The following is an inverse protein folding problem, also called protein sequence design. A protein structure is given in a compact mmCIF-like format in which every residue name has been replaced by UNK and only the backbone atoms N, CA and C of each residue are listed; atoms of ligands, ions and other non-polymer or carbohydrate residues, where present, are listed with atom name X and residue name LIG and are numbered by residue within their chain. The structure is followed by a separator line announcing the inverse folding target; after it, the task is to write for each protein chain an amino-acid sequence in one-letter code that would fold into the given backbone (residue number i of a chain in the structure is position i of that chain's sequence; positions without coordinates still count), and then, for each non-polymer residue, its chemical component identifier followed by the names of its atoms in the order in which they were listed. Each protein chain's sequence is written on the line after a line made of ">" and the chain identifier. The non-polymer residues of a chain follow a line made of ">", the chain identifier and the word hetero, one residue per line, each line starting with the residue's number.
data_IF_890233503628
#
_entry.id   IF_890233503628
#
_cell.length_a   1.000
_cell.length_b   1.000
_cell.length_c   1.000
_cell.angle_alpha   90.00
_cell.angle_beta   90.00
_cell.angle_gamma   90.00
#
_symmetry.space_group_name_H-M   'P 1'
#
loop_
_entity.id
_entity.type
_entity.pdbx_description
1 polymer ?
#
# COMPACT_ATOMS: atom_id res chain seq x y z
N UNK A 1 16.78 44.42 -77.22
CA UNK A 1 16.58 43.17 -76.15
C UNK A 1 17.09 43.43 -74.75
N UNK A 2 15.71 43.45 -73.63
CA UNK A 2 15.79 43.67 -72.47
C UNK A 2 15.71 42.49 -71.44
N UNK A 3 16.36 41.80 -70.94
CA UNK A 3 16.20 41.14 -70.31
C UNK A 3 15.42 41.34 -68.83
N UNK A 4 14.23 40.47 -68.14
CA UNK A 4 13.79 40.82 -67.26
C UNK A 4 14.07 40.08 -66.21
N UNK A 5 14.62 40.04 -64.72
CA UNK A 5 15.16 39.45 -64.38
C UNK A 5 13.97 39.16 -62.88
N UNK A 6 13.55 37.87 -62.79
CA UNK A 6 12.57 38.14 -61.68
C UNK A 6 13.15 37.26 -60.19
N UNK A 7 13.50 38.35 -59.61
CA UNK A 7 13.87 37.58 -58.22
C UNK A 7 12.34 37.01 -57.66
N UNK A 8 12.64 35.41 -57.31
CA UNK A 8 11.54 34.79 -56.34
C UNK A 8 12.31 35.03 -54.76
N UNK A 9 11.75 35.96 -54.04
CA UNK A 9 11.57 35.52 -52.42
C UNK A 9 11.12 34.57 -51.61
N UNK A 10 11.67 33.63 -51.22
CA UNK A 10 11.40 32.65 -50.16
C UNK A 10 11.14 32.91 -48.89
N UNK A 11 9.91 33.41 -49.22
CA UNK A 11 8.99 33.73 -47.38
C UNK A 11 9.19 31.88 -46.53
N UNK A 12 10.63 32.31 -45.83
CA UNK A 12 10.90 31.37 -44.92
C UNK A 12 9.72 31.70 -43.67
N UNK A 13 8.81 30.84 -43.72
CA UNK A 13 8.00 31.14 -42.45
C UNK A 13 8.28 29.83 -41.03
N UNK A 14 8.75 30.69 -39.82
CA UNK A 14 9.42 30.35 -39.11
C UNK A 14 8.10 30.31 -38.00
N UNK A 15 7.82 28.93 -38.12
CA UNK A 15 6.87 28.65 -37.25
C UNK A 15 6.86 28.79 -35.62
N UNK A 16 7.10 29.94 -34.86
CA UNK A 16 7.21 30.14 -33.65
C UNK A 16 5.92 28.82 -32.94
N UNK A 17 6.88 27.47 -32.28
CA UNK A 17 6.39 26.52 -31.53
C UNK A 17 5.93 27.54 -30.35
N UNK A 18 4.75 27.78 -30.11
CA UNK A 18 3.66 27.63 -29.14
C UNK A 18 4.44 27.36 -27.83
N UNK A 19 4.93 27.26 -26.81
CA UNK A 19 5.28 26.99 -25.53
C UNK A 19 4.51 25.74 -25.38
N UNK A 20 4.90 24.65 -25.02
CA UNK A 20 3.92 23.28 -24.30
C UNK A 20 3.82 24.07 -23.03
N UNK A 21 2.99 24.56 -22.87
CA UNK A 21 2.16 25.15 -21.11
C UNK A 21 2.06 23.61 -20.18
N UNK A 22 3.46 23.54 -19.79
CA UNK A 22 3.09 22.22 -18.65
C UNK A 22 1.69 22.26 -18.48
N UNK A 23 1.33 20.86 -18.14
CA UNK A 23 -0.15 20.50 -17.29
C UNK A 23 -0.01 20.64 -16.05
N UNK A 24 -1.09 21.58 -15.54
CA UNK A 24 -1.07 21.74 -14.16
C UNK A 24 -2.07 20.93 -13.16
N UNK A 25 -1.31 20.15 -12.42
CA UNK A 25 -2.59 19.19 -11.78
C UNK A 25 -2.20 18.93 -10.49
N UNK A 26 -3.42 18.95 -9.52
CA UNK A 26 -3.42 18.78 -8.21
C UNK A 26 -3.54 17.68 -7.62
N UNK A 27 -2.73 17.19 -7.13
CA UNK A 27 -3.06 15.72 -6.31
C UNK A 27 -2.47 15.81 -4.90
N UNK A 28 -3.32 16.44 -3.83
CA UNK A 28 -3.38 16.41 -2.56
C UNK A 28 -2.97 14.78 -1.65
N UNK A 29 -1.52 15.58 -0.27
CA UNK A 29 -1.71 13.79 -0.02
C UNK A 29 -2.12 13.93 1.46
N UNK A 30 -3.56 13.08 1.92
CA UNK A 30 -3.97 13.14 3.01
C UNK A 30 -3.88 12.03 3.80
N UNK A 31 -3.14 12.07 4.48
CA UNK A 31 -2.54 10.77 5.28
C UNK A 31 -1.71 10.58 6.71
N UNK A 32 -2.32 9.82 7.50
CA UNK A 32 -1.95 9.67 9.08
C UNK A 32 -0.67 9.74 9.55
N UNK A 33 -0.09 10.84 9.95
CA UNK A 33 1.38 11.23 9.77
C UNK A 33 1.77 11.15 11.47
N UNK A 34 0.77 11.49 12.24
CA UNK A 34 0.55 10.74 14.01
C UNK A 34 0.10 9.98 14.39
N UNK A 35 -0.33 9.82 15.45
CA UNK A 35 -1.25 9.03 15.73
C UNK A 35 -0.43 7.49 15.52
N UNK A 36 -1.77 6.33 16.30
CA UNK A 36 -0.92 4.94 16.21
C UNK A 36 -0.37 4.28 14.76
N UNK A 37 -0.80 5.06 14.29
CA UNK A 37 0.03 4.63 12.64
C UNK A 37 0.90 5.92 11.41
N UNK A 38 1.25 6.24 12.78
CA UNK A 38 2.66 7.43 11.83
C UNK A 38 3.50 6.65 11.38
N UNK A 39 4.11 5.27 11.86
CA UNK A 39 5.45 4.96 11.07
C UNK A 39 4.83 4.57 9.34
N UNK A 40 3.32 4.24 9.06
CA UNK A 40 3.05 3.78 7.75
C UNK A 40 2.68 4.70 7.33
N UNK A 41 2.01 5.69 7.68
CA UNK A 41 0.97 6.64 7.12
C UNK A 41 2.56 7.76 6.48
N UNK A 42 3.53 7.60 7.14
CA UNK A 42 5.24 8.40 7.09
C UNK A 42 5.58 7.70 5.64
N UNK A 43 5.09 6.13 5.59
CA UNK A 43 5.93 5.45 4.48
C UNK A 43 4.92 5.49 3.09
N UNK A 44 3.72 6.06 3.78
CA UNK A 44 2.66 6.05 2.91
C UNK A 44 3.03 7.51 1.79
N UNK A 45 3.08 8.50 2.61
CA UNK A 45 3.45 10.17 2.16
C UNK A 45 4.87 9.86 1.86
N UNK A 46 5.85 9.30 1.98
CA UNK A 46 7.02 9.49 1.01
C UNK A 46 6.99 8.83 0.08
N UNK A 47 6.58 7.59 -0.52
CA UNK A 47 6.48 6.97 -1.89
C UNK A 47 5.36 8.09 -2.40
N UNK A 48 4.64 8.49 -2.06
CA UNK A 48 3.37 9.25 -3.03
C UNK A 48 4.59 10.84 -3.21
N UNK A 49 5.15 11.40 -2.29
CA UNK A 49 5.91 12.56 -2.53
C UNK A 49 7.03 12.45 -3.51
N UNK A 50 7.47 11.26 -3.31
CA UNK A 50 8.80 10.70 -4.23
C UNK A 50 7.92 10.87 -5.44
N UNK A 51 7.06 9.95 -6.21
CA UNK A 51 6.52 9.82 -7.43
C UNK A 51 6.19 10.89 -7.97
N UNK A 52 5.47 12.18 -7.47
CA UNK A 52 5.33 13.27 -7.54
C UNK A 52 6.45 13.98 -8.01
N UNK A 53 7.70 13.85 -7.23
CA UNK A 53 8.87 14.45 -7.64
C UNK A 53 9.46 13.68 -8.83
N UNK A 54 9.28 12.81 -9.35
CA UNK A 54 9.29 11.90 -10.50
C UNK A 54 8.51 11.67 -11.73
N UNK A 55 7.69 13.17 -11.17
CA UNK A 55 6.93 13.16 -12.12
C UNK A 55 7.13 13.52 -13.89
N UNK A 56 6.71 13.04 -14.83
CA UNK A 56 7.21 12.99 -16.12
C UNK A 56 7.20 14.11 -16.94
N UNK A 57 7.93 14.61 -17.29
CA UNK A 57 8.70 15.68 -18.17
C UNK A 57 7.00 16.72 -18.53
N UNK A 58 6.98 17.78 -18.42
CA UNK A 58 5.50 18.64 -18.94
C UNK A 58 4.83 18.54 -18.09
N UNK A 59 4.98 17.82 -16.97
CA UNK A 59 4.02 17.85 -15.43
C UNK A 59 4.42 18.80 -14.71
N UNK A 60 3.45 19.47 -14.10
CA UNK A 60 3.32 20.36 -12.74
C UNK A 60 2.54 20.26 -11.92
N UNK A 61 2.61 19.34 -10.64
CA UNK A 61 2.01 17.94 -9.72
C UNK A 61 2.46 19.60 -8.66
N UNK A 62 0.99 19.74 -8.34
CA UNK A 62 0.33 20.74 -6.66
C UNK A 62 0.17 19.87 -5.85
N UNK A 63 1.10 18.85 -4.70
CA UNK A 63 0.31 18.37 -3.46
C UNK A 63 0.81 19.28 -2.28
N UNK A 64 -0.30 19.22 -1.94
CA UNK A 64 -0.67 19.92 -0.09
C UNK A 64 -0.50 18.30 1.02
N UNK A 65 0.47 18.47 1.63
CA UNK A 65 0.39 17.26 2.34
C UNK A 65 -0.94 17.74 3.74
N UNK A 66 -1.66 17.01 4.24
CA UNK A 66 -2.42 17.29 5.38
C UNK A 66 -2.10 16.09 6.54
N UNK A 67 -1.82 16.16 7.38
CA UNK A 67 -2.28 14.88 8.38
C UNK A 67 -3.52 14.66 8.71
N UNK A 68 -3.80 13.37 8.98
CA UNK A 68 -5.24 12.73 9.05
C UNK A 68 -4.81 12.08 10.76
N UNK A 69 -3.93 12.07 11.16
CA UNK A 69 -4.34 11.25 12.70
C UNK A 69 -4.21 9.92 12.36
N UNK A 70 -5.50 9.60 12.93
CA UNK A 70 -5.89 8.49 13.23
C UNK A 70 -7.20 8.54 13.77
N UNK A 71 -8.33 9.58 13.26
CA UNK A 71 -9.24 9.94 13.37
C UNK A 71 -10.40 9.62 12.20
N UNK A 72 -11.26 9.71 11.71
CA UNK A 72 -11.99 9.70 10.70
C UNK A 72 -12.79 10.50 10.45
N UNK A 73 -13.04 11.88 11.29
CA UNK A 73 -13.61 13.21 11.05
C UNK A 73 -11.95 13.97 10.68
N UNK A 74 -10.72 13.87 11.22
CA UNK A 74 -10.26 14.68 10.64
C UNK A 74 -9.92 14.34 9.54
N UNK A 75 -9.84 13.15 8.69
CA UNK A 75 -9.88 12.84 7.11
C UNK A 75 -10.34 13.50 6.72
N UNK A 76 -11.65 13.08 6.62
CA UNK A 76 -13.04 14.05 6.60
C UNK A 76 -12.97 15.39 6.18
N UNK A 77 -12.48 16.12 7.10
CA UNK A 77 -11.83 17.73 7.26
C UNK A 77 -11.23 17.72 6.46
N UNK A 78 -10.29 16.47 6.10
CA UNK A 78 -8.39 17.09 5.90
C UNK A 78 -9.22 17.13 3.91
N UNK A 79 -10.26 16.18 3.52
CA UNK A 79 -10.57 16.01 2.41
C UNK A 79 -11.58 17.16 2.14
N UNK A 80 -12.77 17.65 2.57
CA UNK A 80 -13.10 18.74 2.61
C UNK A 80 -12.31 20.00 2.30
N UNK A 81 -11.46 20.36 2.78
CA UNK A 81 -10.54 21.73 2.86
C UNK A 81 -9.73 21.82 1.63
N UNK A 82 -9.31 20.04 1.24
CA UNK A 82 -8.75 19.93 -0.49
C UNK A 82 -9.84 20.45 -1.31
N UNK A 83 -10.96 20.12 -1.29
CA UNK A 83 -11.79 20.14 -2.37
C UNK A 83 -12.32 21.50 -2.47
N UNK A 84 -12.22 22.31 -1.19
CA UNK A 84 -12.94 23.53 -1.23
C UNK A 84 -11.71 24.19 -2.19
N UNK A 85 -10.60 24.41 -1.41
CA UNK A 85 -9.42 24.81 -2.80
C UNK A 85 -9.41 24.66 -4.37
N UNK A 86 -9.32 23.48 -4.49
CA UNK A 86 -9.75 23.70 -6.20
C UNK A 86 -10.35 22.12 -6.36
N UNK A 87 -10.91 21.76 -7.38
CA UNK A 87 -10.90 20.33 -7.72
C UNK A 87 -9.51 19.40 -7.84
N UNK A 88 -9.25 18.22 -6.91
CA UNK A 88 -8.33 17.88 -7.23
C UNK A 88 -8.74 17.11 -8.26
N UNK A 89 -7.39 16.53 -8.81
CA UNK A 89 -7.08 15.25 -10.31
C UNK A 89 -7.51 13.80 -9.63
N UNK A 90 -6.88 14.17 -8.56
CA UNK A 90 -6.45 12.71 -7.74
C UNK A 90 -6.28 13.44 -6.17
N UNK A 91 -6.65 12.20 -5.18
CA UNK A 91 -6.42 12.39 -3.86
C UNK A 91 -5.71 11.32 -3.42
N UNK A 92 -4.41 11.45 -2.82
CA UNK A 92 -3.52 10.22 -2.14
C UNK A 92 -4.37 9.89 -0.47
N UNK A 93 -5.25 9.00 -0.36
CA UNK A 93 -6.14 9.12 0.44
C UNK A 93 -5.42 8.19 1.90
N UNK A 94 -5.56 8.51 2.28
CA UNK A 94 -5.00 7.73 4.29
C UNK A 94 -5.00 5.94 3.61
N UNK A 95 -4.16 5.68 4.38
CA UNK A 95 -4.25 3.93 4.40
C UNK A 95 -4.63 3.13 5.38
N UNK A 96 -5.43 4.18 6.61
CA UNK A 96 -6.00 3.30 7.39
C UNK A 96 -7.45 2.93 7.71
N UNK A 97 -8.39 1.82 7.36
CA UNK A 97 -9.78 1.40 6.64
C UNK A 97 -10.93 2.42 7.05
N UNK A 98 -10.81 2.78 8.48
CA UNK A 98 -11.47 3.52 9.10
C UNK A 98 -11.72 4.75 8.47
N UNK A 99 -10.73 5.74 7.87
CA UNK A 99 -10.59 6.65 7.58
C UNK A 99 -11.37 6.72 6.12
N UNK A 100 -10.58 5.79 5.06
CA UNK A 100 -10.95 5.87 4.12
C UNK A 100 -12.63 5.15 3.52
N UNK A 101 -12.99 4.94 4.48
CA UNK A 101 -14.52 4.56 4.45
C UNK A 101 -15.36 5.67 4.51
N UNK A 102 -15.01 6.73 5.46
CA UNK A 102 -15.32 7.65 5.93
C UNK A 102 -15.07 8.80 4.89
N UNK A 103 -14.10 8.62 4.00
CA UNK A 103 -13.92 9.58 2.47
C UNK A 103 -14.99 8.94 1.60
N UNK A 104 -15.33 7.81 1.63
CA UNK A 104 -15.63 7.43 0.54
C UNK A 104 -17.38 8.15 0.37
N UNK A 105 -18.25 8.67 0.58
CA UNK A 105 -19.18 9.27 0.18
C UNK A 105 -18.74 10.49 -0.49
N UNK A 106 -18.46 11.13 0.59
CA UNK A 106 -17.41 12.70 -0.63
C UNK A 106 -16.86 12.69 -1.78
N UNK A 107 -16.00 11.48 -1.63
CA UNK A 107 -15.54 11.37 -3.20
C UNK A 107 -16.27 10.78 -3.86
N UNK A 108 -17.10 10.16 -3.64
CA UNK A 108 -18.69 9.53 -4.88
C UNK A 108 -19.12 11.53 -5.45
N UNK A 109 -19.54 12.06 -4.25
CA UNK A 109 -20.36 13.18 -4.09
C UNK A 109 -19.35 14.41 -5.37
N UNK A 110 -18.53 14.41 -5.21
CA UNK A 110 -17.01 15.10 -5.46
C UNK A 110 -16.52 14.31 -6.74
N UNK A 111 -16.69 13.24 -7.39
CA UNK A 111 -16.34 11.94 -8.46
C UNK A 111 -14.66 12.42 -8.11
N UNK A 112 -14.05 12.30 -7.05
CA UNK A 112 -12.74 12.56 -7.09
C UNK A 112 -11.88 10.78 -7.12
N UNK A 113 -11.20 10.88 -7.89
CA UNK A 113 -10.26 9.22 -7.30
C UNK A 113 -9.54 9.48 -6.26
N UNK A 114 -10.01 7.91 -5.49
CA UNK A 114 -8.86 8.40 -4.38
C UNK A 114 -7.59 7.16 -4.30
N UNK A 115 -6.52 7.45 -4.01
CA UNK A 115 -5.61 6.46 -4.62
C UNK A 115 -5.01 6.23 -3.19
N UNK A 116 -5.21 5.01 -2.81
CA UNK A 116 -4.52 4.30 -1.39
C UNK A 116 -4.07 3.18 -1.44
N UNK A 117 -3.21 2.59 -0.46
CA UNK A 117 -2.91 1.52 -0.06
C UNK A 117 -3.31 0.70 1.01
N UNK A 118 -4.42 1.12 1.65
CA UNK A 118 -5.02 0.56 2.63
C UNK A 118 -5.38 -0.50 2.45
N UNK A 119 -5.19 -1.72 3.33
CA UNK A 119 -5.46 -3.35 3.24
C UNK A 119 -7.07 -3.51 3.52
N UNK A 120 -7.82 -2.71 3.99
CA UNK A 120 -9.12 -3.02 4.07
C UNK A 120 -10.10 -3.28 3.40
N UNK A 121 -10.69 -4.56 3.31
CA UNK A 121 -11.51 -5.32 2.14
C UNK A 121 -12.18 -4.46 2.17
N UNK A 122 -13.38 -3.92 2.95
CA UNK A 122 -14.36 -3.04 2.59
C UNK A 122 -14.54 -2.05 2.12
N UNK A 123 -13.27 -1.28 1.67
CA UNK A 123 -12.92 0.24 0.79
C UNK A 123 -13.05 -0.37 -0.07
N UNK A 124 -12.94 -1.13 -0.89
CA UNK A 124 -13.68 -1.78 -2.55
C UNK A 124 -14.56 -2.29 -2.52
N UNK A 125 -15.41 -3.13 -1.60
CA UNK A 125 -16.39 -3.40 -1.53
C UNK A 125 -17.79 -2.62 -1.80
N UNK A 126 -17.57 -1.36 -1.37
CA UNK A 126 -18.71 -0.32 -1.27
C UNK A 126 -19.51 -0.18 -2.52
N UNK A 127 -18.84 -0.52 -3.32
CA UNK A 127 -19.07 -0.28 -4.82
C UNK A 127 -18.97 1.51 -5.44
N UNK A 128 -18.02 2.13 -4.90
CA UNK A 128 -17.65 3.20 -5.14
C UNK A 128 -16.52 3.41 -6.42
N UNK A 129 -16.78 3.79 -7.42
CA UNK A 129 -16.18 3.97 -8.59
C UNK A 129 -14.77 4.89 -8.85
N UNK A 130 -14.31 5.65 -7.62
CA UNK A 130 -13.58 6.51 -7.28
C UNK A 130 -12.31 6.45 -6.37
N UNK A 131 -12.61 4.52 -6.16
CA UNK A 131 -11.64 4.52 -5.23
C UNK A 131 -10.45 3.35 -5.68
N UNK A 132 -9.33 3.70 -5.60
CA UNK A 132 -8.23 3.04 -6.53
C UNK A 132 -7.25 2.10 -5.42
N UNK A 133 -7.18 1.10 -5.62
CA UNK A 133 -5.83 0.92 -3.89
C UNK A 133 -4.73 -0.22 -4.72
N UNK A 134 -3.48 0.55 -4.71
CA UNK A 134 -2.47 0.45 -4.61
C UNK A 134 -1.66 -0.74 -4.00
N UNK A 135 -2.35 -1.49 -3.11
CA UNK A 135 -1.86 -2.78 -1.79
C UNK A 135 -2.67 -3.56 -2.39
N UNK A 136 -2.36 -5.06 -2.14
CA UNK A 136 -3.50 -6.19 -2.29
C UNK A 136 -3.96 -6.26 -0.66
N UNK A 137 -5.31 -5.84 -0.88
CA UNK A 137 -6.68 -6.09 0.16
C UNK A 137 -6.04 -6.90 0.79
N UNK A 138 -7.05 -7.02 1.90
CA UNK A 138 -6.81 -8.58 2.59
C UNK A 138 -7.54 -9.53 2.30
N UNK A 139 -8.48 -10.03 1.72
CA UNK A 139 -8.78 -10.37 0.68
C UNK A 139 -8.17 -11.32 0.02
N UNK A 140 -6.77 -10.61 -0.38
CA UNK A 140 -5.79 -11.06 -1.61
C UNK A 140 -4.47 -11.57 -0.43
N UNK A 141 -4.11 -11.05 0.90
CA UNK A 141 -2.88 -11.38 1.05
C UNK A 141 -3.32 -12.13 2.15
N UNK A 142 -4.25 -12.59 2.45
CA UNK A 142 -4.71 -13.46 4.07
C UNK A 142 -4.71 -15.07 3.22
N UNK A 143 -5.21 -14.71 2.15
CA UNK A 143 -5.08 -15.88 1.18
C UNK A 143 -3.45 -16.43 1.22
N UNK A 144 -2.71 -15.73 0.69
CA UNK A 144 -0.92 -15.62 0.34
C UNK A 144 -0.49 -16.24 2.42
N UNK A 145 -1.02 -15.07 3.28
CA UNK A 145 -0.57 -15.22 4.50
C UNK A 145 -1.23 -16.96 5.17
N UNK A 146 -2.40 -17.27 4.86
CA UNK A 146 -2.72 -18.89 5.27
C UNK A 146 -2.59 -19.99 4.45
N UNK A 147 -2.22 -19.93 3.43
CA UNK A 147 -1.37 -21.18 2.10
C UNK A 147 0.01 -21.00 2.74
N UNK A 148 0.93 -20.17 2.91
CA UNK A 148 2.18 -20.30 3.49
C UNK A 148 1.77 -21.03 5.18
N UNK A 149 1.34 -21.02 5.64
CA UNK A 149 1.19 -21.53 6.82
C UNK A 149 0.79 -23.06 6.29
N UNK A 150 0.02 -23.35 5.84
CA UNK A 150 -0.54 -24.51 5.55
C UNK A 150 0.29 -25.71 4.47
N UNK A 151 1.42 -24.37 3.59
CA UNK A 151 2.12 -25.08 2.59
C UNK A 151 3.01 -25.48 2.66
N UNK A 152 3.81 -24.36 3.38
CA UNK A 152 5.32 -24.34 3.47
C UNK A 152 5.34 -24.77 5.25
N UNK A 153 4.74 -24.44 6.35
CA UNK A 153 5.16 -24.56 7.51
C UNK A 153 4.09 -26.01 7.68
N UNK A 154 3.54 -26.30 7.41
CA UNK A 154 2.51 -27.46 7.25
C UNK A 154 2.01 -27.79 8.12
N UNK A 155 1.19 -26.38 8.64
CA UNK A 155 0.36 -25.82 10.07
C UNK A 155 -1.06 -26.68 9.81
N UNK A 156 -1.68 -27.44 10.96
CA UNK A 156 -3.22 -27.65 10.69
C UNK A 156 -3.69 -26.61 11.88
N UNK A 157 -3.19 -26.32 12.66
CA UNK A 157 -3.64 -25.37 14.35
C UNK A 157 -3.17 -24.46 13.92
N UNK A 158 -4.08 -23.23 13.91
CA UNK A 158 -3.57 -21.81 13.53
C UNK A 158 -4.14 -21.46 14.56
N UNK A 159 -3.43 -20.21 15.82
CA UNK A 159 -3.82 -19.45 16.52
C UNK A 159 -4.11 -18.14 15.85
N UNK A 160 -4.90 -16.55 16.00
CA UNK A 160 -5.10 -15.54 15.35
C UNK A 160 -4.98 -14.75 16.34
N UNK A 161 -4.37 -13.36 16.45
CA UNK A 161 -4.52 -12.20 17.36
C UNK A 161 -4.54 -11.24 15.78
N UNK A 162 -5.44 -10.54 16.01
CA UNK A 162 -6.11 -9.22 15.15
C UNK A 162 -6.50 -8.12 15.92
N UNK A 163 -6.66 -7.04 15.54
CA UNK A 163 -6.39 -5.83 15.59
C UNK A 163 -8.25 -5.48 15.77
N UNK A 164 -8.54 -4.82 16.81
CA UNK A 164 -9.81 -4.21 16.93
C UNK A 164 -10.58 -3.11 15.66
N UNK A 165 -9.37 -3.25 14.95
CA UNK A 165 -9.89 -1.91 14.09
C UNK A 165 -10.80 -2.37 12.83
N UNK A 166 -11.42 -1.76 12.07
CA UNK A 166 -11.83 -2.22 10.84
C UNK A 166 -10.56 -2.80 9.52
N UNK A 167 -9.30 -2.86 9.99
CA UNK A 167 -8.34 -3.51 9.14
C UNK A 167 -8.64 -5.00 9.92
N UNK A 168 -8.25 -4.80 11.55
CA UNK A 168 -7.95 -6.54 11.85
C UNK A 168 -9.49 -6.93 11.57
N UNK A 169 -10.62 -6.76 11.62
CA UNK A 169 -11.80 -7.60 11.52
C UNK A 169 -11.45 -7.66 9.52
N UNK A 170 -11.77 -7.16 8.98
CA UNK A 170 -11.17 -7.59 7.57
C UNK A 170 -10.54 -8.63 7.39
N UNK A 171 -9.12 -8.43 8.27
CA UNK A 171 -7.92 -9.35 7.78
C UNK A 171 -8.49 -11.12 8.84
N UNK A 172 -8.72 -10.76 9.76
CA UNK A 172 -9.52 -12.01 10.65
C UNK A 172 -10.51 -12.60 9.55
N UNK A 173 -11.91 -12.21 9.18
CA UNK A 173 -12.71 -12.38 7.92
C UNK A 173 -11.97 -13.06 6.98
N UNK A 174 -11.06 -13.04 7.01
CA UNK A 174 -9.58 -13.05 5.06
C UNK A 174 -9.15 -14.69 5.90
N UNK A 175 -8.90 -14.42 7.13
CA UNK A 175 -8.18 -15.64 7.71
C UNK A 175 -9.14 -16.37 7.67
N UNK A 176 -10.22 -16.41 8.20
CA UNK A 176 -11.01 -17.58 8.97
C UNK A 176 -11.79 -17.94 7.73
N UNK A 177 -12.37 -17.54 6.36
CA UNK A 177 -12.52 -17.67 5.28
C UNK A 177 -11.17 -18.93 4.19
N UNK A 178 -10.72 -18.06 4.55
CA UNK A 178 -9.09 -19.14 4.22
C UNK A 178 -8.89 -20.06 4.22
N UNK A 179 -8.75 -20.27 5.85
CA UNK A 179 -8.58 -21.40 6.90
C UNK A 179 -9.26 -22.52 6.49
N UNK A 180 -10.64 -22.01 6.45
CA UNK A 180 -12.01 -23.05 6.01
C UNK A 180 -12.04 -23.49 5.19
N UNK A 181 -11.36 -22.85 3.73
CA UNK A 181 -11.54 -23.24 2.68
C UNK A 181 -10.07 -24.41 2.72
N UNK A 182 -9.13 -24.58 3.67
CA UNK A 182 -8.11 -25.40 3.04
C UNK A 182 -7.99 -26.30 4.35
N UNK A 183 -9.37 -26.86 4.93
CA UNK A 183 -9.63 -27.62 6.26
C UNK A 183 -8.70 -26.78 7.44
N UNK A 184 -8.19 -26.21 7.67
CA UNK A 184 -7.02 -25.65 8.93
C UNK A 184 -8.27 -25.51 9.90
N UNK A 185 -7.49 -25.91 11.01
CA UNK A 185 -8.63 -25.12 12.33
C UNK A 185 -7.73 -24.13 12.94
N UNK A 186 -8.37 -23.04 13.07
CA UNK A 186 -8.42 -22.25 13.45
C UNK A 186 -8.35 -22.49 15.91
N UNK A 187 -7.64 -22.68 16.27
CA UNK A 187 -8.02 -23.01 17.69
C UNK A 187 -7.77 -22.15 19.04
N UNK A 188 -7.44 -20.81 18.40
CA UNK A 188 -6.98 -19.92 19.29
C UNK A 188 -7.28 -18.58 18.39
N UNK A 189 -8.09 -17.72 18.93
CA UNK A 189 -8.67 -16.44 18.25
C UNK A 189 -8.96 -14.94 19.44
N UNK A 190 -8.27 -13.94 19.21
CA UNK A 190 -8.18 -12.67 19.88
C UNK A 190 -8.37 -11.69 19.31
N UNK A 191 -8.91 -10.62 19.60
CA UNK A 191 -8.75 -9.76 18.59
C UNK A 191 -8.58 -8.55 20.11
N UNK A 192 -7.66 -7.66 19.77
CA UNK A 192 -6.80 -6.60 20.78
C UNK A 192 -7.18 -5.20 20.54
N UNK A 193 -7.14 -4.20 21.13
CA UNK A 193 -6.64 -3.08 21.17
C UNK A 193 -5.42 -2.40 20.93
N UNK A 194 -5.70 -1.07 19.99
CA UNK A 194 -4.58 -0.36 19.23
C UNK A 194 -3.17 -0.30 20.62
N UNK A 195 -4.25 0.36 21.75
CA UNK A 195 -3.53 0.29 23.30
C UNK A 195 -2.74 -0.25 23.95
N UNK A 196 -2.99 -1.93 23.58
CA UNK A 196 -2.90 -2.39 24.61
C UNK A 196 -1.77 -2.68 24.40
N UNK A 197 -0.39 -2.62 25.99
CA UNK A 197 0.36 -2.56 26.14
C UNK A 197 1.13 -3.94 26.49
N UNK A 198 1.08 -4.68 27.11
CA UNK A 198 0.94 -6.00 27.61
C UNK A 198 0.22 -7.41 26.53
N UNK A 199 0.58 -7.89 25.87
CA UNK A 199 -0.10 -9.48 24.98
C UNK A 199 0.33 -10.45 26.02
N UNK A 200 1.08 -10.09 27.05
CA UNK A 200 1.22 -12.06 27.89
C UNK A 200 0.46 -12.97 28.20
N UNK A 201 -0.74 -11.66 28.97
CA UNK A 201 -1.86 -12.64 29.41
C UNK A 201 -2.09 -14.12 27.79
N UNK A 202 -2.87 -12.88 26.67
CA UNK A 202 -2.89 -13.42 25.44
C UNK A 202 -1.83 -14.61 24.93
N UNK A 203 -0.77 -14.32 24.92
CA UNK A 203 0.55 -15.17 24.05
C UNK A 203 0.29 -16.23 25.37
N UNK A 204 -0.76 -16.16 26.71
CA UNK A 204 -0.24 -17.70 27.42
C UNK A 204 -1.58 -18.39 27.27
N UNK A 205 -2.70 -17.91 26.60
CA UNK A 205 -3.65 -18.72 25.79
C UNK A 205 -3.52 -19.15 24.40
N UNK A 206 -2.52 -18.16 23.89
CA UNK A 206 -2.11 -18.97 22.48
C UNK A 206 -1.04 -20.18 22.73
N UNK A 207 -0.40 -20.09 24.09
CA UNK A 207 0.56 -21.65 24.27
C UNK A 207 0.16 -22.74 24.74
N UNK A 208 -1.71 -21.97 25.28
CA UNK A 208 -2.41 -23.50 25.82
C UNK A 208 -3.14 -24.05 24.95
N UNK A 209 -3.56 -23.19 23.53
CA UNK A 209 -4.12 -23.73 22.69
C UNK A 209 -3.23 -24.65 21.49
N UNK A 210 -1.54 -24.93 22.00
CA UNK A 210 -1.19 -25.60 21.35
C UNK A 210 -0.86 -25.51 19.56
N UNK A 211 -1.26 -24.05 19.16
CA UNK A 211 -0.99 -24.17 17.77
C UNK A 211 0.20 -24.22 17.39
N UNK A 212 -0.21 -24.87 15.83
CA UNK A 212 1.09 -24.91 14.87
C UNK A 212 2.06 -23.91 14.61
N UNK A 213 1.44 -22.76 14.31
CA UNK A 213 1.59 -21.17 13.80
C UNK A 213 0.93 -20.61 14.32
N UNK A 214 1.01 -19.21 14.75
CA UNK A 214 0.71 -17.69 15.01
C UNK A 214 0.85 -16.82 14.43
N UNK A 215 -0.42 -16.78 13.16
CA UNK A 215 -0.55 -15.49 12.59
C UNK A 215 -0.91 -13.84 13.28
N UNK A 216 -0.35 -12.95 13.42
CA UNK A 216 -0.67 -11.79 13.38
C UNK A 216 -0.77 -10.89 12.39
N UNK A 217 -2.35 -10.60 12.55
CA UNK A 217 -2.55 -9.25 11.82
C UNK A 217 -2.88 -7.98 12.81
N UNK A 218 -1.94 -7.09 12.87
CA UNK A 218 -2.28 -6.08 13.82
C UNK A 218 -1.26 -4.89 13.13
N UNK A 219 -1.19 -4.03 14.10
CA UNK A 219 -0.48 -2.19 13.13
C UNK A 219 0.77 -2.97 13.93
N UNK A 220 1.83 -1.62 13.12
CA UNK A 220 2.81 -1.81 13.23
C UNK A 220 3.23 -2.07 14.94
N UNK A 221 3.14 -0.96 16.15
CA UNK A 221 3.52 -1.05 17.35
C UNK A 221 3.11 -2.21 17.78
N UNK A 222 1.83 -2.92 18.07
CA UNK A 222 1.36 -3.98 18.32
C UNK A 222 1.92 -5.43 18.08
N UNK A 223 2.43 -5.42 16.86
CA UNK A 223 2.75 -6.31 16.31
C UNK A 223 4.43 -6.56 16.65
N UNK A 224 5.15 -5.38 16.41
CA UNK A 224 6.59 -5.46 17.11
C UNK A 224 6.69 -6.23 18.41
N UNK A 225 4.91 -5.62 19.48
CA UNK A 225 5.42 -5.80 20.77
C UNK A 225 4.90 -7.36 21.38
N UNK A 226 3.66 -8.08 20.10
CA UNK A 226 3.68 -9.47 20.51
C UNK A 226 4.94 -10.25 19.93
N UNK A 227 5.69 -9.91 19.07
CA UNK A 227 7.49 -10.60 18.71
C UNK A 227 7.68 -10.79 19.91
N UNK A 228 7.99 -9.53 20.03
CA UNK A 228 8.92 -9.17 21.39
C UNK A 228 8.84 -9.64 22.62
N UNK A 229 7.46 -9.39 23.17
CA UNK A 229 6.94 -10.39 24.21
C UNK A 229 6.58 -12.31 24.13
N UNK A 230 6.41 -12.87 22.94
CA UNK A 230 6.61 -14.04 22.30
C UNK A 230 7.70 -14.54 22.63
N UNK A 231 9.00 -13.99 22.16
CA UNK A 231 10.28 -14.05 22.32
C UNK A 231 11.07 -14.58 24.07
N UNK A 232 10.17 -12.93 24.65
CA UNK A 232 10.51 -13.38 25.98
C UNK A 232 9.94 -14.27 26.54
N UNK A 233 8.88 -14.67 25.92
CA UNK A 233 8.68 -15.95 26.68
C UNK A 233 8.58 -17.12 26.21
N UNK A 234 9.64 -17.12 25.55
CA UNK A 234 10.04 -18.34 24.59
C UNK A 234 9.29 -19.33 24.19
N UNK A 235 7.97 -18.64 23.40
CA UNK A 235 6.80 -18.95 22.69
C UNK A 235 8.14 -19.43 21.18
N UNK A 236 8.18 -21.14 21.51
CA UNK A 236 8.64 -21.56 19.99
C UNK A 236 7.48 -22.24 19.25
N UNK A 237 6.79 -21.30 18.71
CA UNK A 237 6.18 -21.06 17.76
C UNK A 237 6.56 -20.53 16.33
N UNK A 238 6.25 -20.94 15.27
CA UNK A 238 6.71 -19.88 14.49
C UNK A 238 5.71 -18.81 14.36
N UNK A 239 5.99 -17.54 13.50
CA UNK A 239 5.16 -16.32 13.59
C UNK A 239 5.06 -16.13 11.95
N UNK A 240 4.00 -15.88 11.54
CA UNK A 240 3.82 -15.68 10.63
C UNK A 240 2.47 -13.95 10.81
N UNK A 241 3.23 -12.83 10.15
CA UNK A 241 2.80 -11.73 10.62
C UNK A 241 2.38 -10.55 9.29
N UNK A 242 1.72 -9.67 9.60
CA UNK A 242 0.86 -9.17 8.69
C UNK A 242 1.95 -8.16 7.77
N UNK A 243 1.48 -7.33 6.83
CA UNK A 243 2.43 -6.42 6.01
C UNK A 243 3.01 -5.46 6.86
N UNK A 244 2.41 -5.04 8.17
CA UNK A 244 3.32 -3.79 8.92
C UNK A 244 4.76 -4.50 9.63
N UNK A 245 4.69 -5.86 9.67
CA UNK A 245 6.34 -6.16 10.34
C UNK A 245 7.16 -5.79 9.49
N UNK A 246 7.07 -5.75 8.09
CA UNK A 246 7.71 -6.08 6.55
C UNK A 246 8.49 -4.22 6.86
N UNK A 247 7.50 -3.60 7.80
CA UNK A 247 8.56 -2.06 7.47
C UNK A 247 9.98 -2.13 7.82
N UNK A 248 11.03 -1.20 7.19
CA UNK A 248 12.40 -1.63 8.77
C UNK A 248 12.31 -0.24 9.71
N UNK A 249 11.10 0.42 9.77
CA UNK A 249 11.01 1.18 10.85
C UNK A 249 10.55 0.71 11.82
N UNK A 250 9.42 -1.19 11.87
CA UNK A 250 8.58 -1.95 12.66
C UNK A 250 10.29 -2.76 12.96
N UNK A 251 10.99 -3.28 11.97
CA UNK A 251 11.76 -4.56 12.36
C UNK A 251 12.68 -4.13 13.21
N UNK A 252 12.93 -2.46 12.87
CA UNK A 252 14.04 -1.93 13.91
C UNK A 252 13.28 -1.93 15.84
N UNK A 253 12.10 -1.47 15.81
CA UNK A 253 11.61 -1.94 17.19
C UNK A 253 12.80 -3.10 17.91
N UNK A 254 12.37 -4.04 17.46
CA UNK A 254 13.05 -6.00 17.58
C UNK A 254 14.75 -5.72 17.59
N UNK A 255 15.23 -6.72 18.22
CA UNK A 255 16.34 -6.93 18.18
C UNK A 255 16.23 -8.76 16.98
N UNK A 256 17.47 -8.64 16.21
CA UNK A 256 17.25 -9.50 15.24
C UNK A 256 17.41 -10.52 16.12
N UNK A 257 17.38 -11.34 16.94
CA UNK A 257 17.10 -12.35 17.79
C UNK A 257 15.83 -12.84 17.86
N UNK A 258 15.33 -11.77 18.25
CA UNK A 258 13.16 -12.01 18.36
C UNK A 258 13.07 -11.91 17.05
N UNK A 259 13.58 -11.80 15.86
CA UNK A 259 12.65 -11.96 14.48
C UNK A 259 13.26 -13.71 14.19
N UNK A 260 13.61 -14.50 15.15
CA UNK A 260 14.15 -15.67 14.42
C UNK A 260 12.91 -16.33 14.34
N UNK A 261 12.94 -17.17 13.34
CA UNK A 261 11.40 -17.73 13.02
C UNK A 261 9.98 -16.65 12.39
N UNK A 262 9.79 -15.63 11.96
CA UNK A 262 9.33 -14.91 12.82
C UNK A 262 9.12 -14.41 10.49
N UNK A 263 7.96 -14.13 9.96
CA UNK A 263 7.88 -14.35 8.65
C UNK A 263 6.61 -13.30 9.02
N UNK A 264 6.36 -12.37 7.16
CA UNK A 264 5.77 -11.34 6.67
C UNK A 264 5.13 -11.72 5.79
N UNK A 265 3.61 -11.07 5.40
CA UNK A 265 3.15 -10.95 4.06
C UNK A 265 3.43 -9.38 3.44
N UNK A 266 3.38 -9.22 2.49
CA UNK A 266 3.57 -8.02 2.11
C UNK A 266 3.67 -8.45 0.20
N UNK A 267 3.16 -6.80 -0.27
CA UNK A 267 2.68 -6.77 -1.67
C UNK A 267 4.01 -6.80 -2.59
N UNK A 268 5.39 -6.74 -1.94
CA UNK A 268 6.68 -6.29 -2.91
C UNK A 268 7.83 -5.90 -0.96
N UNK A 269 9.01 -6.42 -1.69
CA UNK A 269 9.99 -6.11 -0.80
C UNK A 269 11.07 -5.39 -1.19
N UNK A 270 11.11 -4.26 -1.50
CA UNK A 270 12.48 -3.38 -1.90
C UNK A 270 13.47 -3.52 -1.61
N UNK A 271 13.77 -3.96 0.06
CA UNK A 271 15.19 -3.77 0.86
C UNK A 271 15.61 -5.41 0.47
N UNK A 272 14.98 -6.76 -0.28
CA UNK A 272 15.23 -7.68 -0.77
C UNK A 272 15.85 -7.33 -1.90
N UNK A 273 16.11 -6.27 -2.87
CA UNK A 273 17.02 -6.17 -3.87
C UNK A 273 15.66 -6.00 -5.27
N UNK A 274 16.16 -6.40 -6.50
CA UNK A 274 15.45 -6.08 -7.53
C UNK A 274 15.84 -5.41 -8.78
N UNK A 275 15.09 -5.28 -9.91
CA UNK A 275 15.45 -4.69 -11.09
C UNK A 275 16.38 -3.06 -10.34
N UNK A 276 16.98 -2.52 -11.91
CA UNK A 276 17.78 -1.38 -11.75
C UNK A 276 16.56 -0.09 -11.76
N UNK A 277 15.45 -0.27 -11.91
CA UNK A 277 14.42 0.69 -11.67
C UNK A 277 14.48 0.72 -10.21
N UNK A 278 14.16 -0.44 -9.67
CA UNK A 278 14.02 -0.47 -7.88
C UNK A 278 15.19 -0.11 -7.51
N UNK A 279 16.60 -0.58 -7.43
CA UNK A 279 17.69 0.32 -7.34
C UNK A 279 17.39 1.72 -7.21
N UNK A 280 17.19 2.38 -8.64
CA UNK A 280 17.14 3.59 -8.38
C UNK A 280 16.16 4.35 -7.55
N UNK A 281 15.06 3.56 -7.34
CA UNK A 281 13.95 3.98 -6.30
C UNK A 281 14.11 3.97 -5.16
N UNK A 282 15.34 2.53 -4.30
CA UNK A 282 15.68 2.55 -3.49
C UNK A 282 16.75 3.94 -3.20
N UNK A 283 17.60 3.98 -4.11
CA UNK A 283 18.35 5.49 -3.77
C UNK A 283 18.11 6.62 -3.66
N UNK A 284 17.15 6.89 -4.39
CA UNK A 284 16.19 7.84 -4.24
C UNK A 284 15.53 8.31 -3.04
N UNK A 285 14.77 6.81 -2.64
CA UNK A 285 14.22 7.00 -1.11
C UNK A 285 14.95 7.28 -0.05
N UNK A 286 16.12 6.95 0.07
CA UNK A 286 17.05 6.51 1.38
C UNK A 286 17.90 8.15 1.02
N UNK A 287 17.89 8.53 -0.21
CA UNK A 287 18.70 10.29 0.28
C UNK A 287 18.00 10.82 0.17
N UNK A 288 16.67 10.80 0.17
CA UNK A 288 15.76 12.34 0.32
C UNK A 288 15.23 11.99 2.10
N UNK A 289 14.90 10.57 2.55
CA UNK A 289 14.37 10.43 3.56
C UNK A 289 14.84 9.92 4.83
N UNK A 290 16.38 9.42 4.63
CA UNK A 290 17.31 8.60 5.20
C UNK A 290 16.75 7.36 6.05
N UNK A 291 16.08 6.99 5.30
CA UNK A 291 15.19 5.47 6.08
C UNK A 291 14.86 4.48 4.90
N UNK A 292 14.57 3.32 4.90
CA UNK A 292 14.52 2.61 3.80
C UNK A 292 13.06 2.50 3.35
N UNK A 293 12.99 2.06 2.31
CA UNK A 293 11.22 2.02 2.12
C UNK A 293 10.98 0.82 2.09
N UNK A 294 9.53 0.35 2.25
CA UNK A 294 8.28 -0.48 2.12
C UNK A 294 7.72 -0.87 1.81
N UNK A 295 6.87 -1.91 1.35
CA UNK A 295 5.74 -2.27 0.84
C UNK A 295 4.46 -1.27 0.82
N UNK A 296 4.13 -0.58 1.50
CA UNK A 296 3.70 0.80 1.29
C UNK A 296 3.88 1.62 0.65
N UNK A 297 4.97 2.34 0.92
CA UNK A 297 5.56 3.32 0.00
C UNK A 297 5.79 3.01 -1.15
N UNK A 298 6.50 1.98 -1.29
CA UNK A 298 5.85 1.19 -2.61
C UNK A 298 4.86 1.48 -3.78
N UNK A 299 3.84 0.72 -3.20
CA UNK A 299 2.96 0.97 -3.46
C UNK A 299 2.12 2.11 -3.61
N UNK A 300 2.54 2.92 -2.96
CA UNK A 300 1.96 3.93 -3.31
C UNK A 300 2.40 5.04 -4.20
N UNK A 301 3.76 4.64 -4.47
CA UNK A 301 4.76 5.14 -5.31
C UNK A 301 4.07 4.89 -6.62
N UNK A 302 3.96 3.13 -6.95
CA UNK A 302 3.48 3.03 -8.06
C UNK A 302 2.10 3.87 -8.26
N UNK A 303 0.90 4.07 -7.43
CA UNK A 303 0.21 3.92 -7.63
C UNK A 303 -0.14 5.56 -8.00
N UNK A 304 0.69 6.29 -8.07
CA UNK A 304 0.82 7.46 -8.14
C UNK A 304 1.40 7.85 -9.51
N UNK A 305 3.00 7.03 -9.74
CA UNK A 305 3.29 6.78 -11.21
C UNK A 305 2.36 6.38 -12.11
N UNK A 306 1.45 5.31 -12.28
CA UNK A 306 0.54 5.14 -12.56
C UNK A 306 -0.50 6.34 -13.18
N UNK A 307 -1.63 7.30 -11.97
CA UNK A 307 -2.10 8.61 -12.32
C UNK A 307 -1.27 9.47 -12.84
N UNK A 308 -0.22 9.87 -12.94
CA UNK A 308 0.83 10.49 -13.33
C UNK A 308 0.83 10.04 -14.95
N UNK A 309 1.12 9.03 -15.29
CA UNK A 309 1.63 8.46 -16.59
C UNK A 309 -0.09 8.81 -17.50
N UNK A 310 -1.04 8.39 -16.47
CA UNK A 310 -2.38 8.66 -17.47
C UNK A 310 -2.71 9.84 -17.99
N UNK A 311 -2.30 10.70 -16.68
CA UNK A 311 -2.46 12.76 -16.50
C UNK A 311 -1.34 12.84 -17.88
N UNK A 312 0.18 12.31 -18.18
CA UNK A 312 0.86 12.67 -18.83
C UNK A 312 0.13 12.76 -20.77
N UNK A 313 -0.79 11.58 -20.69
CA UNK A 313 -1.45 10.82 -22.17
C UNK A 313 -2.94 11.72 -22.13
N UNK A 314 -3.01 13.17 -21.25
CA UNK A 314 -4.17 14.02 -21.44
C UNK A 314 -5.43 13.28 -20.09
N UNK A 315 -5.08 12.57 -19.12
CA UNK A 315 -6.15 11.95 -18.51
C UNK A 315 -6.38 13.23 -17.36
N UNK A 316 -6.15 14.51 -17.08
CA UNK A 316 -6.08 15.62 -16.66
C UNK A 316 -7.06 16.31 -15.65
N UNK A 317 -8.28 15.89 -15.97
CA UNK A 317 -9.60 15.64 -15.01
C UNK A 317 -9.73 14.79 -14.44
N UNK A 318 -10.72 14.37 -13.12
CA UNK A 318 -11.39 13.63 -12.49
C UNK A 318 -11.45 12.36 -13.08
N UNK A 319 -12.34 12.79 -13.96
CA UNK A 319 -13.30 11.81 -14.61
C UNK A 319 -12.30 11.06 -15.82
N UNK A 320 -11.69 11.63 -16.68
CA UNK A 320 -10.60 10.93 -17.51
C UNK A 320 -9.64 10.11 -16.83
N UNK A 321 -9.43 10.47 -15.76
CA UNK A 321 -8.27 9.62 -15.05
C UNK A 321 -9.11 8.75 -13.88
N UNK A 322 -10.01 8.90 -13.68
CA UNK A 322 -10.76 7.67 -12.82
C UNK A 322 -11.24 6.50 -14.52
N UNK A 323 -11.66 6.76 -15.79
CA UNK A 323 -11.55 5.82 -16.62
C UNK A 323 -10.38 4.99 -17.08
N UNK A 324 -9.42 5.84 -17.30
CA UNK A 324 -7.92 5.43 -16.88
C UNK A 324 -7.53 4.27 -16.28
N UNK A 325 -7.66 4.80 -15.09
CA UNK A 325 -7.36 4.02 -13.90
C UNK A 325 -8.27 2.76 -13.93
N UNK A 326 -9.54 3.00 -13.94
CA UNK A 326 -10.09 1.37 -14.43
C UNK A 326 -10.10 0.40 -15.56
N UNK A 327 -9.51 1.06 -16.57
CA UNK A 327 -9.29 0.09 -17.77
C UNK A 327 -7.92 -0.27 -17.99
N UNK A 328 -6.99 0.44 -16.97
CA UNK A 328 -5.63 0.84 -17.47
C UNK A 328 -4.56 -0.59 -16.69
N UNK A 329 -3.96 -0.93 -17.22
CA UNK A 329 -2.87 -2.01 -16.52
C UNK A 329 -1.39 -1.08 -16.82
N UNK A 330 -0.67 -0.99 -15.72
CA UNK A 330 0.47 -0.59 -15.06
C UNK A 330 1.74 -1.76 -14.94
N UNK A 331 2.83 -1.79 -15.59
CA UNK A 331 3.63 -2.22 -14.80
C UNK A 331 4.54 -1.17 -14.14
N UNK A 332 4.18 -1.76 -12.87
CA UNK A 332 4.88 -0.83 -11.45
C UNK A 332 6.14 -1.75 -10.88
N UNK A 333 6.78 -0.93 -10.34
CA UNK A 333 7.66 -1.45 -9.33
C UNK A 333 7.75 -2.97 -8.88
N UNK A 334 6.27 -2.23 -7.72
CA UNK A 334 6.11 -3.57 -7.32
C UNK A 334 5.64 -4.91 -7.67
N UNK A 335 4.78 -4.64 -8.58
CA UNK A 335 3.84 -5.95 -9.56
C UNK A 335 3.24 -4.82 -10.41
N UNK A 336 2.68 -5.59 -11.92
CA UNK A 336 1.59 -5.29 -12.52
C UNK A 336 0.14 -5.15 -12.00
N UNK A 337 -0.31 -3.83 -12.13
CA UNK A 337 -1.37 -3.46 -11.88
C UNK A 337 -2.60 -3.34 -12.75
N UNK A 338 -3.32 -3.36 -12.24
CA UNK A 338 -4.76 -3.53 -13.34
C UNK A 338 -6.14 -3.94 -12.35
N UNK A 339 -7.36 -3.05 -12.63
CA UNK A 339 -8.68 -2.48 -12.23
C UNK A 339 -9.15 -4.26 -12.18
N UNK A 340 -10.08 -4.84 -10.81
CA UNK A 340 -10.77 -5.78 -11.22
C UNK A 340 -11.77 -5.25 -11.47
N UNK A 341 -12.36 -4.51 -11.69
CA UNK A 341 -13.61 -3.68 -11.58
C UNK A 341 -14.20 -2.95 -10.41
N UNK A 342 -13.95 -2.77 -8.99
CA UNK A 342 -14.05 -2.96 -7.90
C UNK A 342 -13.32 -1.76 -7.46
N UNK A 343 -12.18 -1.58 -7.96
CA UNK A 343 -10.88 -0.57 -7.50
C UNK A 343 -9.68 -0.97 -6.87
N UNK A 344 -9.51 -2.55 -6.89
CA UNK A 344 -8.42 -3.42 -6.38
C UNK A 344 -7.37 -3.16 -7.74
N UNK A 345 -6.46 -2.94 -7.59
CA UNK A 345 -5.24 -3.01 -8.91
C UNK A 345 -4.22 -3.71 -8.37
N UNK A 346 -4.03 -4.45 -7.06
CA UNK A 346 -3.30 -4.97 -6.91
C UNK A 346 -3.61 -6.67 -6.44
N UNK A 347 -2.78 -8.04 -7.34
CA UNK A 347 -3.44 -9.19 -6.68
C UNK A 347 -2.49 -10.03 -6.49
N UNK A 348 -1.53 -9.84 -6.09
CA UNK A 348 -0.08 -10.55 -5.86
C UNK A 348 0.17 -10.14 -4.33
N UNK A 349 0.76 -11.20 -3.65
CA UNK A 349 1.18 -11.29 -2.29
C UNK A 349 2.74 -11.96 -2.23
N UNK A 350 3.56 -11.58 -1.54
CA UNK A 350 4.61 -12.22 -1.04
C UNK A 350 4.58 -12.44 0.07
N UNK A 351 5.40 -13.58 0.25
CA UNK A 351 6.02 -14.02 2.17
C UNK A 351 7.34 -13.64 2.51
N UNK A 352 8.24 -12.54 2.67
CA UNK A 352 9.13 -12.74 3.55
C UNK A 352 9.81 -13.11 4.67
N UNK A 353 10.63 -13.45 4.99
CA UNK A 353 10.79 -13.98 6.19
C UNK A 353 11.96 -13.38 6.61
N UNK A 354 12.42 -13.64 7.90
CA UNK A 354 13.61 -13.00 9.30
C UNK A 354 14.48 -14.32 9.22
N UNK A 355 16.01 -14.16 9.31
CA UNK A 355 17.00 -15.31 9.95
C UNK A 355 17.58 -14.81 11.44
N UNK A 356 16.78 -14.32 12.19
CA UNK A 356 17.33 -13.92 13.20
C UNK A 356 18.75 -13.50 13.27
N UNK A 357 19.25 -12.92 12.14
CA UNK A 357 20.57 -12.44 12.39
C UNK A 357 20.42 -10.78 12.23
N UNK A 358 20.12 -10.21 11.30
CA UNK A 358 19.46 -9.25 9.97
C UNK A 358 18.28 -8.87 10.76
N UNK A 359 17.56 -7.35 10.30
CA UNK A 359 16.13 -6.92 10.16
C UNK A 359 16.15 -6.80 9.00
N UNK A 360 16.44 -7.03 8.07
CA UNK A 360 16.53 -7.74 6.81
C UNK A 360 16.03 -8.62 6.16
N UNK A 361 14.08 -8.58 5.74
CA UNK A 361 13.85 -9.70 5.30
C UNK A 361 14.28 -10.77 4.27
N UNK A 362 14.12 -11.87 3.55
CA UNK A 362 14.12 -12.84 2.57
C UNK A 362 13.00 -13.14 1.83
N UNK A 363 12.98 -12.90 0.58
CA UNK A 363 11.48 -13.52 0.20
C UNK A 363 11.49 -15.12 0.23
N UNK A 364 10.57 -15.70 0.59
CA UNK A 364 10.45 -17.16 1.05
C UNK A 364 9.61 -17.61 -0.13
N UNK A 365 8.24 -16.61 -0.16
CA UNK A 365 7.50 -17.54 -1.18
C UNK A 365 6.57 -16.15 -2.24
N UNK A 366 6.57 -16.15 -3.31
CA UNK A 366 5.76 -15.10 -4.48
C UNK A 366 4.53 -16.51 -4.79
N UNK A 367 3.56 -15.39 -4.55
CA UNK A 367 2.02 -15.51 -4.85
C UNK A 367 1.53 -14.46 -5.94
N UNK A 368 1.64 -14.92 -7.03
CA UNK A 368 1.51 -14.35 -8.57
C UNK A 368 -0.90 -14.21 -8.63
N UNK A 369 -0.78 -13.38 -9.33
CA UNK A 369 -2.61 -13.16 -9.16
C UNK A 369 -3.42 -14.14 -8.60
N UNK A 370 -3.73 -14.01 -6.99
CA UNK A 370 -4.54 -14.88 -6.08
C UNK A 370 -5.78 -14.69 -6.62
N UNK A 371 -6.51 -14.10 -7.24
CA UNK A 371 -8.05 -13.64 -7.95
C UNK A 371 -8.14 -13.70 -9.37
N UNK A 372 -7.09 -14.30 -10.22
CA UNK A 372 -7.20 -14.63 -11.58
C UNK A 372 -7.55 -13.35 -12.08
N UNK A 373 -7.45 -12.18 -12.13
CA UNK A 373 -7.53 -10.84 -12.34
C UNK A 373 -6.41 -10.46 -13.79
N UNK A 374 -5.13 -10.66 -13.23
CA UNK A 374 -4.30 -10.86 -14.15
C UNK A 374 -4.85 -11.24 -15.48
N UNK A 375 -4.92 -12.39 -15.25
CA UNK A 375 -4.77 -13.82 -16.38
C UNK A 375 -6.07 -13.56 -17.30
N UNK A 376 -7.07 -12.54 -16.94
CA UNK A 376 -8.15 -12.04 -17.98
C UNK A 376 -8.12 -10.66 -18.65
#
# INVERSE_FOLDING_TARGET
>A
MRAVICSCAALLAVALGAPVRAAEVSIPVLVPITGFLSLEGTSQRNGAMLAIQNAPPGLTVRADVADTGTAPDVAVNALERALGREAPTAVVASMLGTQVLAMLPIALEHKVPLLTVSGTASVTEKGNPYVFRFFPGDAITKIAHVRYAAEILKAKRLALIAQTTEYGQSGRAAIEATAAKLGLAIVFEESVDVQLRDLSPVLGKVRAAKPDVLLLHLHAGPTALAIRQAAAMNLDIPIVAGSALHQPTTAALLEPAELRGVCAETNASPVSGGSPEMERFLQQYRDRYKTEPDGYALGQYDGVMMALQAVARGATTPAALTAALSSGTYRGLAMTYKSDGKGNMAHSAIIVCYDGKSRVPRIAKRYDDLDGVLAR
#
